data_IF_153399599596
#
_entry.id   IF_153399599596
#
_cell.length_a   1.000
_cell.length_b   1.000
_cell.length_c   1.000
_cell.angle_alpha   90.00
_cell.angle_beta   90.00
_cell.angle_gamma   90.00
#
_symmetry.space_group_name_H-M   'P 1'
#
loop_
_entity.id
_entity.type
_entity.pdbx_description
1 polymer ?
#
# COMPACT_ATOMS: atom_id res chain seq x y z
N UNK A 1 -9.23 -0.78 7.24
CA UNK A 1 -9.87 -1.39 5.42
C UNK A 1 -9.42 -0.07 4.85
N UNK A 2 -9.76 -0.93 3.67
CA UNK A 2 -9.05 0.05 2.88
C UNK A 2 -10.28 1.39 2.42
N UNK A 3 -11.46 1.25 2.60
CA UNK A 3 -12.52 2.17 2.80
C UNK A 3 -13.27 1.81 4.07
N UNK A 4 -13.98 2.88 4.81
CA UNK A 4 -15.33 2.52 5.93
C UNK A 4 -15.90 3.20 5.39
N UNK A 5 -17.38 2.28 5.38
CA UNK A 5 -18.17 2.88 4.56
C UNK A 5 -18.58 3.51 3.52
N UNK A 6 -17.86 3.09 2.59
CA UNK A 6 -18.07 3.24 1.12
C UNK A 6 -16.67 4.39 1.08
N UNK A 7 -16.32 5.06 2.35
CA UNK A 7 -15.83 6.56 2.04
C UNK A 7 -14.74 5.92 1.75
N UNK A 8 -13.64 7.10 1.11
CA UNK A 8 -12.29 6.76 1.13
C UNK A 8 -11.93 7.09 2.15
N UNK A 9 -10.52 6.79 2.41
CA UNK A 9 -9.89 7.06 3.52
C UNK A 9 -9.33 8.73 3.70
N UNK A 10 -9.16 9.15 2.71
CA UNK A 10 -8.98 10.84 2.73
C UNK A 10 -10.30 11.67 3.39
N UNK A 11 -11.49 11.32 3.35
CA UNK A 11 -12.31 11.91 3.58
C UNK A 11 -12.17 12.34 5.10
N UNK A 12 -13.26 13.55 5.33
CA UNK A 12 -12.73 14.85 6.66
C UNK A 12 -13.24 13.77 7.70
N UNK A 13 -14.17 12.93 7.82
CA UNK A 13 -14.16 11.61 9.06
C UNK A 13 -13.10 11.12 10.24
N UNK A 14 -12.12 11.10 9.10
CA UNK A 14 -10.94 9.85 9.30
C UNK A 14 -10.03 11.01 9.36
N UNK A 15 -9.85 12.38 9.39
CA UNK A 15 -8.97 13.99 9.41
C UNK A 15 -8.63 12.98 11.14
N UNK A 16 -8.83 13.00 12.10
CA UNK A 16 -9.12 13.29 13.71
C UNK A 16 -8.60 11.76 14.11
N UNK A 17 -8.63 10.89 13.06
CA UNK A 17 -7.91 9.23 13.77
C UNK A 17 -6.62 9.24 13.26
N UNK A 18 -5.83 9.95 11.43
CA UNK A 18 -4.74 10.53 11.26
C UNK A 18 -4.23 11.19 11.95
N UNK A 19 -4.80 12.18 12.37
CA UNK A 19 -3.71 13.63 13.04
C UNK A 19 -3.40 12.44 14.57
N UNK A 20 -4.61 11.71 15.27
CA UNK A 20 -4.23 10.97 16.40
C UNK A 20 -3.17 10.22 16.43
N UNK A 21 -3.23 9.14 15.21
CA UNK A 21 -1.96 8.08 15.13
C UNK A 21 -0.41 9.16 14.76
N UNK A 22 -0.83 10.09 14.14
CA UNK A 22 0.85 10.56 13.86
C UNK A 22 1.03 11.20 15.62
N UNK A 23 0.20 12.35 16.07
CA UNK A 23 0.40 12.34 17.46
C UNK A 23 0.85 11.52 18.00
N UNK A 24 0.43 10.54 18.59
CA UNK A 24 0.63 9.06 19.28
C UNK A 24 1.63 8.41 18.88
N UNK A 25 2.79 8.73 17.67
CA UNK A 25 3.29 7.68 16.72
C UNK A 25 3.25 6.55 16.71
N UNK A 26 1.85 6.10 16.45
CA UNK A 26 1.79 5.05 15.95
C UNK A 26 1.68 4.58 14.58
N UNK A 27 1.82 3.64 14.26
CA UNK A 27 2.06 2.89 13.03
C UNK A 27 0.57 2.17 12.32
N UNK A 28 0.02 2.49 11.50
CA UNK A 28 -1.26 2.32 10.50
C UNK A 28 -1.20 1.68 9.43
N UNK A 29 -1.74 0.07 9.43
CA UNK A 29 -1.78 -0.74 8.38
C UNK A 29 -2.84 -0.82 7.68
N UNK A 30 -3.12 -0.64 6.35
CA UNK A 30 -4.47 -0.42 5.62
C UNK A 30 -4.25 -1.67 4.84
N UNK A 31 -5.47 -2.31 5.20
CA UNK A 31 -5.61 -4.20 4.41
C UNK A 31 -6.98 -3.96 4.14
N UNK A 32 -7.27 -4.28 2.81
CA UNK A 32 -8.43 -4.36 2.13
C UNK A 32 -9.37 -5.50 3.04
N UNK A 33 -11.22 -5.13 2.65
CA UNK A 33 -12.23 -5.65 3.25
C UNK A 33 -13.43 -5.38 2.24
N UNK A 34 -13.70 -4.35 2.23
CA UNK A 34 -15.11 -4.08 1.47
C UNK A 34 -14.26 -4.06 -0.19
N UNK A 35 -14.36 -4.73 -1.07
CA UNK A 35 -13.89 -4.81 -2.27
C UNK A 35 -15.00 -3.65 -3.27
N UNK A 36 -14.44 -3.27 -4.09
CA UNK A 36 -15.23 -2.39 -4.73
C UNK A 36 -15.67 -3.67 -5.42
N UNK A 37 -16.95 -3.36 -6.63
CA UNK A 37 -17.36 -3.82 -7.28
C UNK A 37 -17.97 -5.38 -7.45
N UNK A 38 -18.15 -5.48 -6.07
CA UNK A 38 -18.17 -7.16 -5.64
C UNK A 38 -20.16 -7.59 -6.66
N UNK A 39 -20.74 -7.23 -6.69
CA UNK A 39 -21.68 -7.02 -7.71
C UNK A 39 -21.62 -7.36 -8.86
N UNK A 40 -20.23 -7.48 -9.53
CA UNK A 40 -19.62 -7.87 -11.04
C UNK A 40 -18.90 -8.82 -10.49
N UNK A 41 -18.34 -9.10 -9.32
CA UNK A 41 -17.43 -9.91 -9.01
C UNK A 41 -17.69 -11.58 -8.67
N UNK A 42 -18.87 -12.05 -8.70
CA UNK A 42 -19.66 -13.13 -8.04
C UNK A 42 -19.06 -14.59 -8.54
N UNK A 43 -18.30 -14.87 -9.51
CA UNK A 43 -17.66 -15.83 -9.68
C UNK A 43 -16.36 -16.10 -9.87
N UNK A 44 -15.20 -16.71 -9.97
CA UNK A 44 -13.98 -16.92 -9.76
C UNK A 44 -13.26 -16.73 -8.85
N UNK A 45 -13.93 -16.18 -7.53
CA UNK A 45 -13.50 -15.75 -6.44
C UNK A 45 -12.56 -14.50 -7.00
N UNK A 46 -13.12 -13.26 -7.81
CA UNK A 46 -12.79 -12.35 -8.53
C UNK A 46 -12.65 -10.91 -7.17
N UNK A 47 -13.81 -10.90 -6.03
CA UNK A 47 -13.42 -10.41 -4.82
C UNK A 47 -11.98 -10.28 -4.58
N UNK A 48 -11.65 -11.32 -4.13
CA UNK A 48 -10.01 -11.59 -3.48
C UNK A 48 -9.28 -11.35 -4.84
N UNK A 49 -9.37 -11.78 -5.95
CA UNK A 49 -8.29 -12.05 -6.76
C UNK A 49 -7.96 -10.57 -7.63
N UNK A 50 -8.97 -9.99 -7.91
CA UNK A 50 -9.33 -8.56 -8.64
C UNK A 50 -9.40 -7.31 -7.35
N UNK A 51 -10.66 -7.31 -6.73
CA UNK A 51 -11.18 -6.42 -5.80
C UNK A 51 -10.08 -5.78 -4.78
N UNK A 52 -9.30 -6.83 -4.14
CA UNK A 52 -8.26 -6.51 -3.15
C UNK A 52 -7.38 -5.66 -3.36
N UNK A 53 -6.66 -6.25 -4.60
CA UNK A 53 -5.68 -4.80 -5.10
C UNK A 53 -5.97 -3.87 -5.50
N UNK A 54 -7.38 -3.82 -6.14
CA UNK A 54 -7.74 -2.86 -6.52
C UNK A 54 -8.07 -1.61 -5.57
N UNK A 55 -8.50 -2.34 -4.22
CA UNK A 55 -8.55 -1.32 -3.16
C UNK A 55 -7.92 -0.99 -2.33
N UNK A 56 -6.63 -1.85 -2.18
CA UNK A 56 -5.23 -1.46 -2.19
C UNK A 56 -5.10 0.07 -2.55
N UNK A 57 -4.83 -0.47 -3.77
CA UNK A 57 -4.59 0.56 -4.91
C UNK A 57 -5.43 2.47 -4.77
N UNK A 58 -7.07 2.12 -4.50
CA UNK A 58 -7.71 3.14 -4.45
C UNK A 58 -7.52 3.76 -2.99
N UNK A 59 -6.95 3.37 -2.52
CA UNK A 59 -6.76 3.76 -0.62
C UNK A 59 -5.75 4.37 -0.82
N UNK A 60 -4.16 3.70 -1.41
CA UNK A 60 -3.43 4.68 -1.84
C UNK A 60 -3.09 5.63 -2.59
N UNK A 61 -4.22 5.78 -3.88
CA UNK A 61 -4.17 7.38 -4.63
C UNK A 61 -5.00 7.96 -4.11
N UNK A 62 -6.03 7.46 -2.23
CA UNK A 62 -6.59 8.43 -1.65
C UNK A 62 -5.85 9.35 -0.87
N UNK A 63 -4.65 8.71 -0.59
CA UNK A 63 -3.63 9.14 0.23
C UNK A 63 -2.74 10.09 -0.53
N UNK A 64 -2.69 10.17 -1.55
CA UNK A 64 -1.65 10.68 -2.54
C UNK A 64 -2.53 11.82 -2.96
N UNK A 65 -3.25 11.95 -3.51
CA UNK A 65 -4.34 12.80 -4.03
C UNK A 65 -5.13 13.34 -3.18
N UNK A 66 -5.74 13.06 -1.75
CA UNK A 66 -6.16 13.86 -1.20
C UNK A 66 -4.62 14.35 -0.36
N UNK A 67 -3.89 14.03 -0.15
CA UNK A 67 -2.72 15.21 0.75
C UNK A 67 -2.41 15.00 1.56
N UNK A 68 -2.67 13.34 2.35
CA UNK A 68 -2.53 13.17 3.38
C UNK A 68 -0.80 12.95 4.17
N UNK A 69 -0.36 12.44 3.22
CA UNK A 69 1.16 12.29 3.13
C UNK A 69 1.80 13.72 3.81
N UNK A 70 1.28 14.76 3.38
CA UNK A 70 1.90 16.44 3.31
C UNK A 70 1.09 16.85 4.75
N UNK A 71 -0.03 16.28 4.89
CA UNK A 71 -0.59 17.05 6.25
C UNK A 71 -0.18 16.35 7.14
N UNK A 72 0.47 15.03 7.04
CA UNK A 72 0.59 14.09 8.11
C UNK A 72 1.97 13.98 7.62
N UNK A 73 3.17 14.23 7.99
CA UNK A 73 4.19 14.07 7.69
C UNK A 73 5.36 12.94 8.47
N UNK A 74 4.66 12.73 9.50
CA UNK A 74 5.35 11.72 10.34
C UNK A 74 4.70 10.49 10.31
N UNK A 75 3.50 10.53 9.87
CA UNK A 75 2.26 9.29 10.22
C UNK A 75 2.95 7.92 8.97
N UNK A 76 3.23 6.76 10.00
CA UNK A 76 3.64 5.93 9.12
C UNK A 76 2.45 4.75 8.63
N UNK A 77 2.56 4.51 7.61
CA UNK A 77 1.47 4.00 7.14
C UNK A 77 1.62 2.73 6.30
N UNK A 78 1.67 1.57 6.19
CA UNK A 78 2.05 0.49 5.76
C UNK A 78 0.70 -0.05 4.49
N UNK A 79 0.53 -0.23 3.67
CA UNK A 79 -0.41 -0.73 2.78
C UNK A 79 -0.22 -2.43 2.51
N UNK A 80 -0.98 -3.38 2.94
CA UNK A 80 -1.22 -4.82 2.08
C UNK A 80 -0.51 -5.19 0.69
N UNK A 81 -0.37 -6.47 0.83
CA UNK A 81 -0.65 -6.94 -0.48
C UNK A 81 0.22 -6.02 -1.62
N UNK A 82 1.33 -5.24 -0.99
CA UNK A 82 2.37 -4.99 -1.81
C UNK A 82 2.53 -3.17 -2.43
N UNK A 83 1.00 -3.17 -1.81
CA UNK A 83 0.27 -1.69 -2.11
C UNK A 83 -0.57 -1.92 -3.40
N UNK A 84 -1.32 -3.44 -3.06
CA UNK A 84 -2.26 -3.60 -4.57
C UNK A 84 -1.85 -3.92 -6.28
N UNK A 85 -2.14 -2.65 -6.72
CA UNK A 85 -1.60 -2.64 -8.48
C UNK A 85 -0.99 -1.18 -8.37
N UNK A 86 -0.25 -0.44 -7.38
CA UNK A 86 -0.45 0.79 -7.32
C UNK A 86 1.00 0.68 -7.97
N UNK A 87 2.22 0.22 -7.94
CA UNK A 87 3.13 0.12 -8.81
C UNK A 87 3.03 -0.54 -10.30
N UNK A 88 2.18 -1.02 -10.67
CA UNK A 88 1.49 -1.34 -12.21
C UNK A 88 1.13 -0.30 -12.60
N UNK A 89 0.34 0.26 -12.01
CA UNK A 89 -0.36 1.32 -12.20
C UNK A 89 0.60 2.71 -12.20
N UNK A 90 1.30 3.18 -11.46
CA UNK A 90 1.82 4.09 -11.38
C UNK A 90 2.07 5.12 -12.25
N UNK A 91 2.63 4.70 -13.88
CA UNK A 91 2.86 5.32 -14.97
C UNK A 91 1.53 5.68 -15.35
N UNK A 92 0.37 5.42 -15.76
CA UNK A 92 -1.00 6.26 -15.83
C UNK A 92 -1.24 6.66 -14.91
N UNK A 93 -1.14 6.87 -13.59
CA UNK A 93 -1.42 7.95 -12.62
C UNK A 93 -0.30 8.91 -12.77
N UNK A 94 0.47 8.65 -13.44
CA UNK A 94 1.40 10.00 -13.56
C UNK A 94 1.10 10.83 -14.99
N UNK A 95 0.79 9.94 -15.46
CA UNK A 95 -0.20 10.31 -17.19
C UNK A 95 -1.34 11.28 -16.73
N UNK A 96 -2.14 10.75 -15.92
CA UNK A 96 -3.15 11.13 -15.39
C UNK A 96 -3.25 12.38 -14.94
N UNK A 97 -2.58 12.49 -14.03
CA UNK A 97 -2.08 13.96 -13.16
C UNK A 97 -1.55 14.85 -14.42
N UNK A 98 -0.24 14.41 -14.82
CA UNK A 98 -0.07 15.58 -16.16
C UNK A 98 -1.15 15.79 -17.43
N UNK A 99 -1.88 15.00 -17.33
CA UNK A 99 -2.82 15.33 -18.88
C UNK A 99 -4.11 16.07 -17.74
N UNK A 100 -4.78 16.27 -16.78
CA UNK A 100 -5.81 16.33 -16.33
C UNK A 100 -5.62 16.83 -15.01
N UNK A 101 -4.58 17.66 -14.83
CA UNK A 101 -4.55 18.68 -13.22
C UNK A 101 -5.70 18.88 -13.13
N UNK A 102 -6.75 19.36 -13.54
CA UNK A 102 -8.22 20.27 -13.19
C UNK A 102 -9.02 19.05 -12.36
N UNK A 103 -8.65 17.62 -12.62
CA UNK A 103 -9.38 16.34 -12.16
C UNK A 103 -8.38 15.82 -11.04
N UNK A 104 -7.41 15.27 -11.19
CA UNK A 104 -6.48 14.57 -10.30
C UNK A 104 -5.55 15.54 -9.20
N UNK A 105 -4.97 16.50 -9.74
CA UNK A 105 -4.28 17.48 -8.66
C UNK A 105 -5.10 19.03 -7.69
N UNK A 106 -6.67 18.77 -7.44
CA UNK A 106 -7.47 19.21 -6.84
C UNK A 106 -6.87 19.09 -5.48
N UNK A 107 -6.33 18.55 -4.66
CA UNK A 107 -5.82 18.30 -3.50
C UNK A 107 -4.75 18.30 -2.96
N UNK A 108 -3.81 17.90 -4.22
CA UNK A 108 -2.61 18.07 -4.35
C UNK A 108 -2.35 18.36 -5.24
N UNK A 109 -1.09 18.99 -5.51
CA UNK A 109 -0.55 19.51 -6.68
C UNK A 109 0.69 18.86 -6.92
N UNK A 110 1.28 17.90 -6.18
CA UNK A 110 2.53 17.12 -6.30
C UNK A 110 1.98 15.43 -7.53
N UNK A 111 3.05 15.38 -8.49
CA UNK A 111 2.85 14.07 -8.61
C UNK A 111 3.04 13.09 -7.64
N UNK A 112 2.50 11.84 -8.21
CA UNK A 112 2.06 10.15 -7.48
C UNK A 112 3.33 10.12 -7.45
N UNK A 113 4.48 9.73 -8.19
CA UNK A 113 5.85 9.67 -8.17
C UNK A 113 6.90 9.80 -6.79
N UNK A 114 6.40 11.37 -6.05
CA UNK A 114 7.24 12.02 -5.27
C UNK A 114 7.22 11.49 -3.92
N UNK A 115 5.72 10.51 -3.74
CA UNK A 115 5.45 10.04 -2.62
C UNK A 115 6.39 8.36 -2.42
N UNK A 116 6.61 7.80 -3.15
CA UNK A 116 7.95 6.78 -3.89
C UNK A 116 8.49 6.95 -2.01
N UNK A 117 8.15 6.32 -1.80
CA UNK A 117 9.31 6.65 0.21
C UNK A 117 8.61 7.18 1.25
N UNK A 118 7.46 6.97 1.19
CA UNK A 118 6.42 7.95 2.21
C UNK A 118 5.75 7.04 2.60
N UNK A 119 5.85 5.98 2.45
CA UNK A 119 5.07 4.60 3.21
C UNK A 119 5.62 2.99 2.72
N UNK A 120 5.09 2.67 3.62
CA UNK A 120 5.71 1.05 2.92
C UNK A 120 4.11 0.06 2.46
N UNK A 121 5.14 -0.93 2.23
CA UNK A 121 4.25 -2.06 1.45
C UNK A 121 4.54 -3.24 1.99
N UNK A 122 4.16 -4.37 2.17
CA UNK A 122 4.26 -5.33 2.79
C UNK A 122 4.87 -6.32 1.32
N UNK A 123 5.42 -7.76 1.56
CA UNK A 123 5.98 -8.60 0.66
C UNK A 123 4.99 -9.24 -0.08
N UNK A 124 3.62 -9.48 0.61
CA UNK A 124 2.62 -10.67 0.54
C UNK A 124 2.47 -10.52 -1.24
N UNK A 125 2.92 -10.33 -2.27
CA UNK A 125 2.31 -10.70 -3.42
C UNK A 125 2.33 -11.74 -4.22
N UNK A 126 2.56 -12.72 -3.63
CA UNK A 126 2.93 -14.35 -4.56
C UNK A 126 3.45 -14.55 -5.62
N UNK A 127 4.64 -13.40 -6.23
CA UNK A 127 5.43 -13.70 -6.92
C UNK A 127 6.65 -12.90 -7.09
N UNK A 128 7.93 -13.54 -7.13
CA UNK A 128 9.07 -12.79 -6.97
C UNK A 128 9.88 -11.54 -8.04
N UNK A 129 9.06 -12.12 -9.00
CA UNK A 129 9.32 -10.66 -10.20
C UNK A 129 8.84 -9.51 -9.41
N UNK A 130 7.39 -9.09 -8.95
CA UNK A 130 6.69 -8.72 -8.58
C UNK A 130 7.35 -8.01 -7.25
N UNK A 131 8.02 -8.85 -6.32
CA UNK A 131 8.62 -8.49 -5.05
C UNK A 131 9.45 -7.71 -5.13
N UNK A 132 10.93 -8.17 -6.68
CA UNK A 132 11.71 -7.41 -6.97
C UNK A 132 11.15 -6.02 -7.47
N UNK A 133 10.63 -5.98 -8.52
CA UNK A 133 10.16 -4.48 -8.70
C UNK A 133 9.69 -3.44 -7.77
N UNK A 134 8.67 -4.19 -6.72
CA UNK A 134 8.53 -3.24 -5.29
C UNK A 134 9.69 -2.86 -4.42
N UNK A 135 10.95 -3.79 -4.49
CA UNK A 135 11.96 -3.31 -3.62
C UNK A 135 12.94 -2.53 -4.78
N UNK A 136 12.76 -2.40 -6.13
CA UNK A 136 13.68 -1.72 -6.95
C UNK A 136 12.59 -0.17 -7.00
N UNK A 137 11.67 0.02 -6.51
CA UNK A 137 10.60 1.18 -7.07
C UNK A 137 10.45 1.49 -5.38
N UNK A 138 10.43 1.35 -4.06
CA UNK A 138 9.90 2.16 -2.98
C UNK A 138 11.44 1.92 -2.71
N UNK A 139 12.65 0.69 -2.20
CA UNK A 139 13.37 0.78 -1.91
C UNK A 139 13.53 -0.63 -1.10
N UNK A 140 14.24 -1.17 -0.35
CA UNK A 140 13.80 -2.27 0.62
C UNK A 140 13.24 -1.99 1.89
N UNK A 141 13.85 -1.02 2.20
CA UNK A 141 13.47 -0.19 3.93
C UNK A 141 11.90 0.29 3.66
N UNK A 142 11.28 -0.30 2.49
CA UNK A 142 10.06 0.58 2.35
C UNK A 142 8.98 -0.95 2.24
N UNK A 143 9.77 -1.96 1.59
CA UNK A 143 9.09 -3.29 1.67
C UNK A 143 9.19 -4.09 3.22
N UNK A 144 8.31 -4.63 3.98
CA UNK A 144 8.24 -5.40 5.27
C UNK A 144 7.42 -6.56 4.74
N UNK A 145 8.09 -7.54 5.50
CA UNK A 145 7.62 -9.00 5.69
C UNK A 145 5.78 -8.90 5.55
N UNK A 146 5.21 -9.50 5.27
CA UNK A 146 3.85 -9.61 5.39
C UNK A 146 3.21 -11.55 4.66
N UNK A 147 2.62 -12.05 5.38
CA UNK A 147 2.47 -13.49 4.87
C UNK A 147 0.81 -13.56 4.74
N UNK A 148 -0.28 -12.25 5.38
CA UNK A 148 -1.65 -12.48 4.91
C UNK A 148 -1.98 -13.78 5.71
N UNK A 149 -1.32 -14.41 6.90
CA UNK A 149 -2.37 -15.36 7.84
C UNK A 149 -3.10 -14.90 8.01
N UNK A 150 -4.28 -15.88 8.83
CA UNK A 150 -4.42 -17.41 8.04
C UNK A 150 -5.41 -17.29 6.75
N UNK A 151 -5.25 -16.22 5.97
CA UNK A 151 -6.46 -16.70 4.84
C UNK A 151 -5.32 -17.50 4.10
N UNK A 152 -6.62 -18.12 2.88
CA UNK A 152 -6.08 -18.81 2.43
C UNK A 152 -5.18 -18.52 1.12
N UNK A 153 -5.23 -17.44 0.77
CA UNK A 153 -4.26 -16.87 -0.31
C UNK A 153 -2.89 -16.32 0.90
N UNK A 154 -3.15 -16.37 2.31
CA UNK A 154 -1.51 -16.71 2.62
C UNK A 154 -0.48 -17.06 2.50
N UNK A 155 0.68 -16.65 3.25
CA UNK A 155 1.83 -18.04 2.75
C UNK A 155 1.54 -18.92 3.95
N UNK A 156 1.68 -20.02 3.72
CA UNK A 156 1.65 -21.19 4.44
C UNK A 156 2.58 -21.59 5.39
N UNK A 157 3.85 -20.66 5.15
CA UNK A 157 5.64 -20.69 5.95
C UNK A 157 5.34 -19.46 5.79
N UNK A 158 5.34 -18.28 6.73
CA UNK A 158 5.48 -16.65 6.45
C UNK A 158 6.84 -16.30 6.35
N UNK A 159 7.68 -15.52 5.11
CA UNK A 159 8.54 -15.13 4.62
C UNK A 159 9.02 -15.86 4.12
N UNK A 160 8.60 -17.21 3.48
CA UNK A 160 8.85 -18.26 2.03
C UNK A 160 9.07 -17.43 1.02
N UNK A 161 8.63 -16.45 0.33
CA UNK A 161 8.50 -15.65 -0.69
C UNK A 161 10.03 -14.83 -0.84
N UNK A 162 9.91 -13.92 0.05
CA UNK A 162 11.36 -13.14 0.62
C UNK A 162 12.36 -13.87 0.29
N UNK A 163 12.72 -15.48 0.82
CA UNK A 163 13.65 -16.29 1.24
C UNK A 163 14.08 -16.45 -0.37
N UNK A 164 12.75 -16.99 -0.63
CA UNK A 164 13.09 -18.00 -2.18
C UNK A 164 13.13 -17.33 -3.51
N UNK A 165 13.22 -15.56 -3.45
CA UNK A 165 12.95 -14.35 -4.39
C UNK A 165 14.44 -14.39 -5.03
N UNK A 166 15.55 -14.52 -4.59
CA UNK A 166 16.76 -14.51 -5.46
C UNK A 166 17.08 -12.80 -4.76
N UNK A 167 16.50 -12.12 -3.99
CA UNK A 167 16.93 -10.81 -3.51
C UNK A 167 18.18 -11.24 -2.40
N UNK A 168 18.91 -10.18 -2.64
CA UNK A 168 20.09 -10.62 -1.66
C UNK A 168 20.07 -10.26 -0.43
N UNK A 169 20.71 -11.12 0.36
CA UNK A 169 20.74 -11.19 1.81
C UNK A 169 20.88 -9.55 2.46
N UNK A 170 21.31 -8.63 2.26
CA UNK A 170 20.84 -7.19 2.68
C UNK A 170 19.74 -7.12 2.96
N UNK A 171 19.34 -7.01 0.98
CA UNK A 171 17.80 -6.59 1.37
C UNK A 171 16.54 -7.80 1.68
N UNK A 172 17.03 -8.85 1.73
CA UNK A 172 16.61 -9.93 2.59
C UNK A 172 15.94 -9.67 4.28
N UNK A 173 17.09 -8.91 4.64
CA UNK A 173 17.59 -8.53 6.10
C UNK A 173 16.64 -7.33 6.47
N UNK A 174 16.91 -6.09 5.35
CA UNK A 174 16.29 -5.18 5.80
C UNK A 174 14.71 -5.13 5.41
N UNK A 175 14.05 -6.31 4.57
CA UNK A 175 12.84 -6.71 4.53
C UNK A 175 12.03 -7.36 5.50
N UNK A 176 12.98 -8.48 6.44
CA UNK A 176 12.98 -8.94 7.67
C UNK A 176 13.11 -7.71 8.94
N UNK A 177 13.99 -7.03 8.88
CA UNK A 177 14.45 -6.39 10.19
C UNK A 177 14.16 -5.18 10.13
N UNK A 178 14.65 -4.46 9.29
CA UNK A 178 15.06 -2.91 9.44
C UNK A 178 14.08 -2.33 9.14
N UNK A 179 13.38 -2.59 7.81
CA UNK A 179 12.09 -2.22 7.56
C UNK A 179 10.70 -1.78 8.08
N UNK A 180 10.73 -3.05 8.74
CA UNK A 180 9.40 -3.53 9.66
C UNK A 180 9.67 -2.50 10.75
N UNK A 181 11.35 -2.30 11.84
CA UNK A 181 11.50 -1.78 12.78
C UNK A 181 11.18 -0.43 12.27
N UNK A 182 11.45 0.37 11.43
CA UNK A 182 11.18 1.82 11.02
C UNK A 182 9.93 1.87 11.11
N UNK A 183 9.12 1.30 10.25
CA UNK A 183 8.29 1.10 10.10
C UNK A 183 6.66 1.30 11.62
N UNK A 184 7.49 0.39 12.51
CA UNK A 184 7.14 0.44 13.78
C UNK A 184 7.28 1.59 14.59
N UNK A 185 8.45 2.41 14.42
CA UNK A 185 9.11 3.44 15.17
C UNK A 185 10.18 2.45 16.32
N UNK A 186 10.59 1.53 16.06
CA UNK A 186 11.67 0.92 17.27
C UNK A 186 12.69 0.58 16.95
#
# INVERSE_FOLDING_TARGET
>A
GSNINQLNLNAPEFQNFFAACEALNLSVLIHPWEMMGQEHMEQYWLPWLVGMPAEITRALCSFIFGGLFDRYPKLRVCFAHGGGNFIGTLGRLEHGWSCRPDLVAIDNPNPPSSYLGRFWVDSHVCDSEQLTLLVKKLGADKVIQGSDYPFPLGESSPGHLVRNSGLNESVQNSIFNSAPKAWLGI
#
